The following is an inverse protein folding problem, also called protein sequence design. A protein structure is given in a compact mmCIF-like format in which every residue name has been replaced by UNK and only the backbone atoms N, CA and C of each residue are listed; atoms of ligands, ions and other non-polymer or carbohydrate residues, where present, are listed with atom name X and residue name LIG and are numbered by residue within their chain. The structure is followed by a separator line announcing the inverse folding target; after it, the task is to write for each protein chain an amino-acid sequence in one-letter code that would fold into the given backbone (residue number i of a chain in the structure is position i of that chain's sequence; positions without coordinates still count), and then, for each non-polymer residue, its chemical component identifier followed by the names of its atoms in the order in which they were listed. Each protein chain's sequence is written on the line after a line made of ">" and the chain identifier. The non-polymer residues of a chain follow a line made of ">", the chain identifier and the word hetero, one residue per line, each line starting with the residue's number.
data_IF_269041117033
#
_entry.id   IF_269041117033
#
_cell.length_a   1.000
_cell.length_b   1.000
_cell.length_c   1.000
_cell.angle_alpha   90.00
_cell.angle_beta   90.00
_cell.angle_gamma   90.00
#
_symmetry.space_group_name_H-M   'P 1'
#
loop_
_entity.id
_entity.type
_entity.pdbx_description
1 polymer ?
#
# COMPACT_ATOMS: atom_id res chain seq x y z
N UNK A 1 18.20 11.95 -20.59
CA UNK A 1 17.77 11.04 -21.58
C UNK A 1 15.69 10.98 -22.13
N UNK A 2 15.08 11.95 -22.59
CA UNK A 2 13.98 12.49 -22.83
C UNK A 2 13.15 10.86 -23.11
N UNK A 3 12.81 9.99 -21.78
CA UNK A 3 11.74 8.95 -22.33
C UNK A 3 10.40 9.44 -22.84
N UNK A 4 9.98 9.89 -23.97
CA UNK A 4 9.17 10.13 -24.98
C UNK A 4 8.31 8.59 -25.13
N UNK A 5 8.59 7.75 -24.43
CA UNK A 5 7.46 6.77 -24.21
C UNK A 5 7.22 6.02 -23.36
N UNK A 6 5.55 5.80 -22.69
CA UNK A 6 5.64 4.84 -21.45
C UNK A 6 5.16 3.39 -21.69
N UNK A 7 5.67 2.52 -21.00
CA UNK A 7 4.80 1.15 -20.75
C UNK A 7 3.18 1.59 -19.53
N UNK A 8 2.62 1.09 -20.54
CA UNK A 8 1.39 0.54 -19.50
C UNK A 8 0.89 -0.94 -19.66
N UNK A 9 1.07 -1.55 -18.50
CA UNK A 9 0.39 -3.24 -18.36
C UNK A 9 -0.56 -3.06 -17.52
N UNK A 10 -1.01 -4.52 -17.40
CA UNK A 10 -2.11 -4.85 -16.66
C UNK A 10 -1.68 -4.90 -14.83
N UNK A 11 -2.80 -4.37 -14.51
CA UNK A 11 -2.41 -4.46 -12.92
C UNK A 11 -2.22 -6.08 -11.97
N UNK A 12 -2.53 -6.84 -13.16
CA UNK A 12 -2.16 -8.91 -12.80
C UNK A 12 -0.63 -9.17 -13.80
N UNK A 13 0.02 -7.77 -14.13
CA UNK A 13 1.44 -7.94 -15.33
C UNK A 13 2.36 -8.42 -14.15
N UNK A 14 3.46 -9.58 -14.74
CA UNK A 14 5.11 -9.72 -13.75
C UNK A 14 4.16 -11.01 -13.36
N UNK A 15 5.85 -11.48 -12.47
CA UNK A 15 5.70 -12.60 -11.58
C UNK A 15 5.80 -12.38 -10.07
N UNK A 16 4.78 -13.29 -9.42
CA UNK A 16 5.37 -13.27 -8.02
C UNK A 16 6.96 -13.18 -7.32
N UNK A 17 7.02 -12.60 -6.87
CA UNK A 17 8.48 -12.62 -5.73
C UNK A 17 9.03 -13.72 -5.25
N UNK A 18 9.85 -14.52 -5.95
CA UNK A 18 10.08 -15.86 -5.29
C UNK A 18 11.17 -15.72 -4.21
N UNK A 19 11.53 -14.68 -4.00
CA UNK A 19 12.63 -14.56 -2.77
C UNK A 19 11.53 -14.23 -1.52
N UNK A 20 10.25 -13.86 -1.26
CA UNK A 20 9.13 -13.87 -0.80
C UNK A 20 9.03 -14.85 0.58
N UNK A 21 9.43 -14.59 2.09
CA UNK A 21 9.76 -15.57 3.23
C UNK A 21 8.19 -16.85 2.71
N UNK A 22 8.36 -17.86 2.84
CA UNK A 22 7.67 -18.93 2.60
C UNK A 22 6.52 -19.07 3.53
N UNK A 23 7.30 -18.25 4.73
CA UNK A 23 6.20 -18.01 6.05
C UNK A 23 4.75 -17.87 5.77
N UNK A 24 4.43 -16.83 5.21
CA UNK A 24 3.26 -16.27 4.54
C UNK A 24 2.61 -16.72 3.42
N UNK A 25 1.84 -17.38 3.36
CA UNK A 25 1.09 -17.75 2.32
C UNK A 25 0.21 -16.47 1.69
N UNK A 26 1.15 -15.90 1.05
CA UNK A 26 0.92 -15.02 0.41
C UNK A 26 0.45 -15.02 -1.25
N UNK A 27 -0.93 -15.33 -1.66
CA UNK A 27 -1.28 -15.50 -2.67
C UNK A 27 -1.08 -14.14 -3.57
N UNK A 28 -0.37 -13.97 -4.61
CA UNK A 28 -0.02 -12.74 -5.41
C UNK A 28 -0.97 -12.85 -6.26
N UNK A 29 -1.29 -11.60 -6.58
CA UNK A 29 -2.56 -11.15 -8.08
C UNK A 29 -1.50 -11.27 -8.94
N UNK A 30 -0.90 -11.42 -9.42
CA UNK A 30 0.55 -11.29 -10.13
C UNK A 30 0.29 -12.69 -11.30
N UNK A 31 -0.45 -12.82 -12.16
CA UNK A 31 -0.72 -13.85 -13.14
C UNK A 31 -0.07 -13.65 -14.61
N UNK A 32 1.19 -12.85 -14.51
CA UNK A 32 2.18 -12.75 -15.92
C UNK A 32 0.73 -12.54 -17.06
N UNK A 33 0.34 -11.25 -16.61
CA UNK A 33 -0.61 -11.04 -17.98
C UNK A 33 0.43 -10.79 -19.28
N UNK A 34 -0.15 -11.10 -20.32
CA UNK A 34 0.86 -10.31 -21.37
C UNK A 34 0.02 -8.96 -22.32
N UNK A 35 -0.68 -8.24 -21.82
CA UNK A 35 -1.37 -7.53 -22.32
C UNK A 35 -0.27 -6.45 -21.66
N UNK A 36 -0.06 -5.83 -23.18
CA UNK A 36 0.84 -4.28 -23.29
C UNK A 36 0.58 -3.27 -23.70
N UNK A 37 0.69 -1.82 -23.48
CA UNK A 37 0.44 -0.53 -23.98
C UNK A 37 1.49 0.05 -23.93
N UNK A 38 1.98 1.25 -25.22
CA UNK A 38 2.54 2.11 -25.04
C UNK A 38 2.00 3.26 -25.14
N UNK A 39 2.57 4.44 -24.26
CA UNK A 39 2.19 6.22 -24.98
C UNK A 39 3.12 6.38 -25.38
N UNK A 40 3.09 7.07 -26.36
CA UNK A 40 4.30 7.94 -26.89
C UNK A 40 3.97 9.26 -26.94
N UNK A 41 4.61 10.13 -26.62
CA UNK A 41 5.12 11.28 -26.65
C UNK A 41 5.79 12.07 -28.20
N UNK A 42 5.01 12.56 -28.80
CA UNK A 42 5.67 13.34 -30.12
C UNK A 42 6.83 14.90 -29.75
N UNK A 43 7.97 14.40 -29.77
CA UNK A 43 9.06 15.30 -29.23
C UNK A 43 8.36 16.54 -29.58
N UNK A 44 8.24 17.20 -30.60
CA UNK A 44 7.73 18.23 -31.26
C UNK A 44 6.11 19.11 -30.88
N UNK A 45 5.46 18.07 -30.76
CA UNK A 45 4.26 18.48 -30.13
C UNK A 45 3.50 17.82 -28.71
N UNK A 46 2.33 18.56 -28.02
CA UNK A 46 1.97 18.03 -26.62
C UNK A 46 1.15 16.60 -26.71
N UNK A 47 0.86 16.40 -28.44
CA UNK A 47 0.04 14.88 -28.12
C UNK A 47 1.08 13.50 -28.16
N UNK A 48 -0.11 12.80 -27.55
CA UNK A 48 0.28 11.57 -26.82
C UNK A 48 -0.55 10.51 -28.02
N UNK A 49 0.30 9.58 -28.45
CA UNK A 49 -0.38 8.12 -29.35
C UNK A 49 -0.20 6.84 -27.85
N UNK A 50 -1.33 6.38 -27.94
CA UNK A 50 -1.39 4.95 -27.58
C UNK A 50 -1.26 3.64 -28.72
N UNK A 51 -0.29 3.13 -28.64
CA UNK A 51 0.13 2.03 -29.19
C UNK A 51 -0.57 0.39 -28.54
N UNK A 52 -1.52 -0.67 -29.08
CA UNK A 52 -1.60 -1.58 -28.25
C UNK A 52 -0.31 -2.59 -29.17
N UNK A 53 0.55 -2.99 -28.03
CA UNK A 53 1.82 -3.89 -28.76
C UNK A 53 0.87 -5.24 -28.31
N UNK A 54 0.00 -5.80 -27.37
CA UNK A 54 -0.40 -6.98 -27.08
C UNK A 54 -1.81 -7.03 -26.38
N UNK A 55 -2.77 -6.84 -26.72
CA UNK A 55 -4.24 -6.77 -26.54
C UNK A 55 -4.99 -8.21 -25.67
N UNK A 56 -4.21 -9.05 -25.60
CA UNK A 56 -4.69 -10.29 -24.91
C UNK A 56 -4.48 -10.04 -23.38
N UNK A 57 -5.31 -10.71 -22.74
CA UNK A 57 -5.59 -10.75 -21.15
C UNK A 57 -5.48 -12.32 -21.25
N UNK A 58 -4.96 -12.69 -20.52
CA UNK A 58 -4.99 -14.25 -19.48
C UNK A 58 -5.75 -14.34 -18.29
N UNK A 59 -6.61 -13.77 -18.19
CA UNK A 59 -7.70 -13.47 -16.87
C UNK A 59 -8.91 -12.91 -17.32
N UNK A 60 -9.89 -12.73 -16.62
CA UNK A 60 -11.90 -12.37 -17.15
C UNK A 60 -10.95 -10.84 -16.50
N UNK A 61 -12.11 -9.56 -17.25
CA UNK A 61 -12.00 -8.51 -16.21
C UNK A 61 -12.58 -8.34 -15.32
N UNK A 62 -12.66 -7.78 -14.04
CA UNK A 62 -13.23 -7.66 -12.96
C UNK A 62 -14.40 -7.12 -12.61
N UNK A 63 -15.46 -7.25 -12.71
CA UNK A 63 -16.28 -6.51 -12.89
C UNK A 63 -16.66 -5.12 -11.54
N UNK A 64 -15.43 -5.75 -10.16
CA UNK A 64 -15.62 -4.47 -9.50
C UNK A 64 -14.27 -3.74 -9.36
N UNK A 65 -14.61 -2.48 -9.54
CA UNK A 65 -13.71 -1.48 -9.64
C UNK A 65 -12.82 -1.56 -7.89
N UNK A 66 -13.59 -1.65 -7.22
CA UNK A 66 -12.61 -1.86 -6.32
C UNK A 66 -11.81 -2.96 -5.74
N UNK A 67 -11.90 -3.81 -7.00
CA UNK A 67 -10.98 -5.13 -6.86
C UNK A 67 -9.66 -4.62 -7.30
N UNK A 68 -9.37 -3.32 -7.99
CA UNK A 68 -8.54 -3.12 -8.41
C UNK A 68 -7.63 -1.85 -7.54
N UNK A 69 -6.23 -2.39 -6.93
CA UNK A 69 -6.18 -1.69 -5.81
C UNK A 69 -5.46 -0.27 -6.52
N UNK A 70 -5.18 -0.06 -7.72
CA UNK A 70 -5.12 1.51 -7.85
C UNK A 70 -6.25 2.66 -7.58
N UNK A 71 -7.51 1.96 -7.62
CA UNK A 71 -8.88 2.62 -7.39
C UNK A 71 -8.63 2.74 -5.48
N UNK A 72 -8.15 1.60 -5.11
CA UNK A 72 -8.29 1.60 -3.29
C UNK A 72 -7.13 2.47 -2.62
N UNK A 73 -6.39 3.57 -3.35
CA UNK A 73 -5.41 4.08 -3.12
C UNK A 73 -6.00 5.14 -2.09
N UNK A 74 -4.95 5.15 -0.80
CA UNK A 74 -5.71 6.84 -0.18
C UNK A 74 -5.17 7.48 -0.83
N UNK A 75 -5.82 8.62 -0.98
CA UNK A 75 -5.04 10.38 -1.09
C UNK A 75 -4.24 10.09 -0.19
N UNK A 76 -3.84 11.78 -0.18
CA UNK A 76 -2.42 12.24 0.60
C UNK A 76 -3.16 12.95 2.07
N UNK A 77 -4.52 13.43 1.74
CA UNK A 77 -5.38 14.15 2.73
C UNK A 77 -5.64 13.04 4.13
N UNK A 78 -6.27 11.68 3.04
CA UNK A 78 -6.77 10.34 3.72
C UNK A 78 -5.46 9.47 4.64
N UNK A 79 -4.45 9.16 3.85
CA UNK A 79 -3.25 9.08 4.16
C UNK A 79 -2.28 9.64 5.45
N UNK A 80 -2.77 10.85 5.26
CA UNK A 80 -2.36 11.86 6.74
C UNK A 80 -3.28 11.60 8.07
N UNK A 81 -4.40 11.83 7.67
CA UNK A 81 -5.70 11.10 8.35
C UNK A 81 -5.56 10.29 9.49
N UNK A 82 -5.16 9.02 8.31
CA UNK A 82 -4.71 7.43 8.83
C UNK A 82 -3.53 7.67 9.70
N UNK A 83 -2.90 8.24 9.42
CA UNK A 83 -1.42 8.86 10.39
C UNK A 83 -1.77 8.87 12.03
N UNK A 84 -2.24 10.30 11.65
CA UNK A 84 -2.75 10.82 12.77
C UNK A 84 -3.71 10.27 13.77
N UNK A 85 -5.01 9.46 13.29
CA UNK A 85 -5.58 8.26 14.05
C UNK A 85 -4.84 7.30 14.52
N UNK A 86 -3.96 7.28 13.79
CA UNK A 86 -3.04 5.63 13.80
C UNK A 86 -1.89 6.38 15.11
N UNK A 87 -1.60 7.36 15.67
CA UNK A 87 -1.07 8.25 16.82
C UNK A 87 -1.69 7.73 18.00
N UNK A 88 -3.01 8.25 17.57
CA UNK A 88 -4.05 8.33 19.07
C UNK A 88 -4.65 6.27 19.68
N UNK A 89 -3.53 5.26 18.89
CA UNK A 89 -3.94 4.04 19.51
C UNK A 89 -5.17 3.50 18.77
N UNK A 90 -5.97 3.93 18.30
CA UNK A 90 -7.24 3.63 17.76
C UNK A 90 -7.02 2.43 17.02
N UNK A 91 -7.93 1.72 16.72
CA UNK A 91 -8.06 -0.03 16.25
C UNK A 91 -8.40 0.07 14.58
N UNK A 92 -7.51 -0.52 14.00
CA UNK A 92 -7.65 -0.28 12.20
C UNK A 92 -9.16 0.24 11.72
N UNK A 93 -9.95 -1.46 12.31
CA UNK A 93 -11.64 -0.93 12.33
C UNK A 93 -11.96 -0.01 12.71
N UNK A 94 -12.11 1.12 13.96
CA UNK A 94 -12.39 2.53 14.22
C UNK A 94 -11.80 3.51 13.28
N UNK A 95 -10.41 3.20 12.53
CA UNK A 95 -10.10 4.15 12.03
C UNK A 95 -10.67 3.85 10.18
N UNK A 96 -11.30 2.79 10.16
CA UNK A 96 -12.15 2.36 8.96
C UNK A 96 -13.41 2.77 9.28
N UNK A 97 -14.33 3.01 10.27
CA UNK A 97 -15.25 3.60 10.48
C UNK A 97 -15.53 5.07 9.87
N UNK A 98 -14.34 5.67 10.73
CA UNK A 98 -14.55 7.45 10.63
C UNK A 98 -13.60 7.26 9.20
N UNK A 99 -13.64 6.90 8.43
CA UNK A 99 -12.76 7.09 6.79
C UNK A 99 -14.27 6.88 6.11
N UNK A 100 -14.90 5.93 6.33
CA UNK A 100 -16.24 5.69 5.80
C UNK A 100 -17.31 6.59 6.17
N UNK A 101 -17.04 7.04 7.25
CA UNK A 101 -18.23 8.04 7.54
C UNK A 101 -17.75 9.65 6.95
N UNK A 102 -16.66 9.65 6.39
CA UNK A 102 -16.12 11.18 5.50
C UNK A 102 -15.89 10.74 4.51
N UNK A 103 -16.37 9.87 3.42
CA UNK A 103 -16.51 9.27 2.39
C UNK A 103 -17.76 9.64 1.75
N UNK A 104 -17.94 10.86 0.73
CA UNK A 104 -18.96 10.59 0.12
C UNK A 104 -19.52 9.43 -0.65
N UNK A 105 -18.61 8.64 -1.37
CA UNK A 105 -18.79 8.19 -1.95
C UNK A 105 -18.99 6.63 -1.84
N UNK A 106 -19.31 5.59 -2.17
CA UNK A 106 -19.91 4.23 -1.99
C UNK A 106 -18.12 3.10 -2.18
N UNK A 107 -17.09 3.77 -1.75
CA UNK A 107 -15.71 3.23 -1.99
C UNK A 107 -15.47 2.72 -0.46
N UNK A 108 -15.83 1.59 -0.19
CA UNK A 108 -15.50 0.55 0.68
C UNK A 108 -13.81 0.79 1.41
N UNK A 109 -13.74 1.11 2.21
CA UNK A 109 -12.45 1.12 2.59
C UNK A 109 -11.92 -0.28 3.04
N UNK A 110 -10.76 -0.96 2.25
CA UNK A 110 -11.08 -2.35 2.64
C UNK A 110 -9.59 -2.67 4.15
N UNK A 111 -10.28 -3.08 4.88
CA UNK A 111 -8.93 -3.22 6.65
C UNK A 111 -7.50 -3.64 6.63
N UNK A 112 -7.46 -4.57 5.37
CA UNK A 112 -6.16 -4.85 4.94
C UNK A 112 -5.28 -3.30 4.33
N UNK A 113 -6.04 -2.36 4.11
CA UNK A 113 -5.13 -1.25 2.83
C UNK A 113 -4.64 0.02 4.04
N UNK A 114 -5.98 0.09 5.38
CA UNK A 114 -5.53 0.36 6.45
C UNK A 114 -4.40 -0.11 6.68
N UNK A 115 -4.28 -1.32 7.34
CA UNK A 115 -3.04 -2.04 7.92
C UNK A 115 -1.64 -1.78 7.55
N UNK A 116 -1.95 -1.60 5.39
CA UNK A 116 -0.45 -1.77 4.81
C UNK A 116 -0.36 -0.28 4.77
N UNK A 117 -1.05 0.95 5.08
CA UNK A 117 -0.97 2.18 4.91
C UNK A 117 -0.32 3.03 6.42
N UNK A 118 -0.82 2.33 7.54
CA UNK A 118 -0.31 2.70 9.07
C UNK A 118 1.09 2.13 9.18
N UNK A 119 1.48 0.57 8.29
CA UNK A 119 2.80 0.10 8.26
C UNK A 119 3.21 0.82 7.98
N UNK A 120 3.16 1.30 6.52
CA UNK A 120 4.03 2.71 5.78
C UNK A 120 4.28 3.57 6.13
N UNK A 121 3.60 4.49 7.29
CA UNK A 121 3.35 5.54 7.91
C UNK A 121 4.86 4.82 9.29
N UNK A 122 4.65 3.71 10.05
CA UNK A 122 5.28 3.60 10.94
C UNK A 122 7.09 3.48 10.18
N UNK A 123 6.68 2.63 8.69
CA UNK A 123 8.21 2.58 8.61
C UNK A 123 9.03 3.89 8.20
N UNK A 124 7.87 5.14 7.43
CA UNK A 124 8.81 6.30 7.27
C UNK A 124 9.07 7.26 8.48
N UNK A 125 8.44 7.05 9.62
CA UNK A 125 8.86 7.48 11.10
C UNK A 125 10.23 6.60 11.51
N UNK A 126 10.08 5.04 11.26
CA UNK A 126 10.96 4.51 11.65
C UNK A 126 12.63 5.06 10.78
N UNK A 127 12.43 5.47 9.32
CA UNK A 127 13.47 5.84 8.64
C UNK A 127 14.33 6.96 8.98
N UNK A 128 13.16 8.02 9.76
CA UNK A 128 13.33 9.55 9.78
C UNK A 128 14.17 9.65 11.41
N UNK A 129 13.40 8.85 12.39
CA UNK A 129 13.72 9.25 13.73
C UNK A 129 15.10 7.91 14.63
N UNK A 130 14.78 6.92 13.98
CA UNK A 130 15.47 5.44 14.36
C UNK A 130 14.68 4.93 14.86
N UNK A 131 14.91 3.31 15.18
CA UNK A 131 13.91 2.45 15.85
C UNK A 131 13.94 2.54 17.36
N UNK A 132 15.29 3.18 18.09
CA UNK A 132 14.76 3.42 19.37
C UNK A 132 13.76 4.74 19.65
N UNK A 133 13.80 5.50 19.16
CA UNK A 133 13.34 6.86 19.42
C UNK A 133 11.61 6.61 19.28
N UNK A 134 11.27 5.63 17.46
CA UNK A 134 9.70 5.16 17.56
C UNK A 134 9.41 4.20 18.55
N UNK A 135 10.08 3.50 19.16
CA UNK A 135 10.05 2.86 20.28
C UNK A 135 9.56 3.41 21.48
N UNK A 136 10.68 4.70 21.77
CA UNK A 136 10.43 5.65 22.98
C UNK A 136 9.07 5.66 22.77
N UNK A 137 8.04 6.88 21.70
CA UNK A 137 7.46 7.61 21.71
C UNK A 137 6.49 6.72 21.91
N UNK A 138 5.94 5.47 21.33
CA UNK A 138 5.18 4.16 21.18
C UNK A 138 4.88 3.87 22.88
N UNK A 139 5.53 3.78 23.32
CA UNK A 139 6.03 3.57 25.09
C UNK A 139 5.22 4.54 25.90
N UNK A 140 5.89 5.93 25.47
CA UNK A 140 4.98 7.30 26.53
C UNK A 140 3.88 7.20 25.97
N UNK A 141 3.21 6.96 25.01
CA UNK A 141 1.94 7.02 24.49
C UNK A 141 1.10 6.10 24.79
N UNK A 142 1.47 4.94 25.47
CA UNK A 142 0.95 3.11 25.98
C UNK A 142 0.32 3.90 27.15
N UNK A 143 1.79 4.69 28.08
CA UNK A 143 1.45 4.56 30.02
C UNK A 143 0.44 5.46 29.67
N UNK A 144 -0.09 6.54 28.41
CA UNK A 144 -1.46 7.69 29.13
C UNK A 144 -2.57 7.12 28.74
N UNK A 145 -2.25 5.60 28.07
CA UNK A 145 -4.08 5.25 28.23
C UNK A 145 -4.15 3.57 28.57
N UNK A 146 -3.84 3.45 29.72
CA UNK A 146 -4.13 2.15 30.79
C UNK A 146 -4.01 0.64 29.83
N UNK A 147 -4.51 -0.36 30.39
CA UNK A 147 -4.20 -1.53 29.61
C UNK A 147 -5.20 -2.20 28.86
N UNK A 148 -5.23 -1.73 27.59
CA UNK A 148 -5.81 -2.19 26.42
C UNK A 148 -4.96 -3.37 25.75
N UNK A 149 -5.10 -4.81 26.89
CA UNK A 149 -3.87 -5.41 26.80
C UNK A 149 -4.15 -6.42 25.08
N UNK A 150 -4.73 -5.73 23.70
CA UNK A 150 -4.52 -6.43 22.88
C UNK A 150 -3.90 -5.89 21.82
N UNK A 151 -3.00 -5.14 22.55
CA UNK A 151 -2.26 -4.24 21.16
C UNK A 151 -0.60 -4.55 20.83
N UNK A 152 -0.35 -6.05 21.27
CA UNK A 152 1.45 -6.22 21.20
C UNK A 152 1.66 -7.03 20.43
N UNK A 153 0.66 -7.94 19.74
CA UNK A 153 0.93 -8.93 18.55
C UNK A 153 1.57 -8.25 17.05
N UNK A 154 1.03 -6.83 17.08
CA UNK A 154 1.26 -6.54 15.60
C UNK A 154 2.07 -4.92 15.52
N UNK A 155 2.71 -5.23 16.59
CA UNK A 155 3.52 -3.34 16.76
C UNK A 155 4.99 -3.89 16.64
N UNK A 156 5.82 -5.18 16.70
CA UNK A 156 7.16 -5.37 16.45
C UNK A 156 7.35 -5.29 15.52
N UNK A 157 7.15 -5.97 14.17
CA UNK A 157 7.75 -6.67 13.31
C UNK A 157 8.38 -5.71 12.19
N UNK A 158 8.31 -4.22 12.27
CA UNK A 158 9.18 -3.47 11.26
C UNK A 158 10.29 -3.10 11.74
N UNK A 159 11.15 -3.12 12.37
CA UNK A 159 12.56 -2.46 12.62
C UNK A 159 13.70 -3.45 13.37
N UNK A 160 13.23 -4.77 13.52
CA UNK A 160 14.09 -6.33 13.94
C UNK A 160 14.16 -6.83 12.63
N UNK A 161 14.64 -6.60 11.82
CA UNK A 161 15.66 -7.42 10.63
C UNK A 161 17.02 -7.38 10.94
N UNK A 162 17.30 -7.92 12.16
CA UNK A 162 18.46 -8.23 12.18
C UNK A 162 19.22 -9.41 11.45
N UNK A 163 20.19 -8.32 10.33
CA UNK A 163 21.02 -9.78 9.33
C UNK A 163 21.66 -10.71 10.23
N UNK A 164 21.75 -11.59 10.08
CA UNK A 164 22.31 -12.20 10.75
C UNK A 164 23.96 -11.76 10.75
N UNK A 165 24.72 -11.97 11.87
CA UNK A 165 26.14 -11.62 12.12
C UNK A 165 26.80 -13.26 12.11
N UNK A 166 27.59 -13.12 11.50
CA UNK A 166 28.57 -14.47 11.39
C UNK A 166 28.42 -15.23 12.50
#
# INVERSE_FOLDING_TARGET
>A
MTHNQIEICCDRSGTPNPNKSPSKTVTSRKLDCPFRLYARKYAKSTTWTLEVKNPEHNHDATENIMAHPAFRKFNEQEASQISQISESLLMPRQIQAQLCSKRDSDGSVILQDIYNQVRKSRKTTCKAEGPLMLLLTLSKKKILFGPLQGILRDTLPCCFSLTPWP
#
